data_IF_135028293665
#
_entry.id   IF_135028293665
#
_cell.length_a   1.000
_cell.length_b   1.000
_cell.length_c   1.000
_cell.angle_alpha   90.00
_cell.angle_beta   90.00
_cell.angle_gamma   90.00
#
_symmetry.space_group_name_H-M   'P 1'
#
loop_
_entity.id
_entity.type
_entity.pdbx_description
1 polymer ?
#
# COMPACT_ATOMS: atom_id res chain seq x y z
N UNK A 1 -15.05 8.70 12.91
CA UNK A 1 -15.03 10.31 13.39
C UNK A 1 -13.98 10.72 12.16
N UNK A 2 -14.70 11.90 11.74
CA UNK A 2 -13.38 12.71 10.61
C UNK A 2 -12.08 12.46 11.33
N UNK A 3 -11.83 11.93 10.23
CA UNK A 3 -10.18 12.32 9.75
C UNK A 3 -9.30 10.20 10.65
N UNK A 4 -10.50 9.54 11.12
CA UNK A 4 -10.40 8.12 10.72
C UNK A 4 -9.16 7.41 9.86
N UNK A 5 -8.07 7.80 10.10
CA UNK A 5 -7.04 7.76 9.02
C UNK A 5 -6.44 5.79 9.78
N UNK A 6 -6.54 5.63 10.75
CA UNK A 6 -6.39 4.21 10.83
C UNK A 6 -7.06 3.14 10.51
N UNK A 7 -8.75 3.57 10.02
CA UNK A 7 -9.33 2.61 9.47
C UNK A 7 -9.53 2.99 8.21
N UNK A 8 -8.48 3.25 7.26
CA UNK A 8 -8.23 3.30 5.98
C UNK A 8 -7.07 2.53 5.64
N UNK A 9 -7.48 1.14 5.02
CA UNK A 9 -7.02 0.16 4.24
C UNK A 9 -5.76 1.02 3.52
N UNK A 10 -5.95 1.90 2.63
CA UNK A 10 -4.94 2.12 1.61
C UNK A 10 -4.02 3.12 2.64
N UNK A 11 -3.97 3.53 3.27
CA UNK A 11 -2.67 4.20 4.36
C UNK A 11 -1.17 2.80 4.67
N UNK A 12 -2.22 1.87 4.55
CA UNK A 12 -0.86 0.71 5.03
C UNK A 12 -0.19 0.28 3.19
N UNK A 13 -0.98 0.06 2.23
CA UNK A 13 -0.55 0.01 0.88
C UNK A 13 0.72 1.38 0.79
N UNK A 14 0.23 2.44 1.25
CA UNK A 14 1.01 3.63 0.96
C UNK A 14 2.43 3.73 1.74
N UNK A 15 2.39 3.46 2.80
CA UNK A 15 3.17 3.67 3.12
C UNK A 15 4.06 2.13 3.15
N UNK A 16 3.93 0.77 2.71
CA UNK A 16 4.71 0.18 2.06
C UNK A 16 5.10 0.69 0.81
N UNK A 17 4.29 1.06 0.43
CA UNK A 17 4.94 1.63 -1.32
C UNK A 17 6.31 2.68 -1.40
N UNK A 18 5.62 3.48 -0.64
CA UNK A 18 6.64 4.78 -0.09
C UNK A 18 8.25 4.15 0.18
N UNK A 19 7.87 3.22 0.84
CA UNK A 19 8.93 2.50 1.35
C UNK A 19 10.07 1.91 0.15
N UNK A 20 9.70 1.04 -0.12
CA UNK A 20 9.74 0.30 -1.59
C UNK A 20 10.60 1.56 -2.82
N UNK A 21 9.63 2.62 -2.89
CA UNK A 21 9.76 3.65 -3.69
C UNK A 21 11.08 4.37 -3.25
N UNK A 22 11.26 4.60 -1.46
CA UNK A 22 12.40 5.42 -1.42
C UNK A 22 13.56 4.40 -1.19
N UNK A 23 13.64 2.84 -1.08
CA UNK A 23 14.58 1.72 -1.34
C UNK A 23 15.23 1.89 -3.11
N UNK A 24 14.04 2.04 -3.69
CA UNK A 24 14.44 2.21 -5.18
C UNK A 24 15.29 3.41 -5.50
N UNK A 25 14.99 4.26 -5.01
CA UNK A 25 15.31 5.74 -5.52
C UNK A 25 15.54 5.94 -6.76
N UNK A 26 14.48 6.43 -7.60
CA UNK A 26 13.63 6.42 -8.81
C UNK A 26 14.55 8.27 -9.06
N UNK A 27 15.08 8.33 -9.82
CA UNK A 27 15.59 10.02 -10.20
C UNK A 27 15.17 10.57 -11.35
N UNK A 28 14.11 9.97 -11.94
CA UNK A 28 13.13 10.96 -13.04
C UNK A 28 11.72 10.27 -12.98
N UNK A 29 11.01 10.90 -13.34
CA UNK A 29 9.31 10.68 -13.26
C UNK A 29 9.23 9.60 -14.18
N UNK A 30 9.52 9.25 -15.20
CA UNK A 30 10.10 8.04 -15.97
C UNK A 30 10.19 6.63 -15.34
N UNK A 31 11.16 6.87 -14.55
CA UNK A 31 11.62 5.75 -13.78
C UNK A 31 10.89 5.26 -12.70
N UNK A 32 10.37 6.75 -11.77
CA UNK A 32 9.07 6.60 -10.98
C UNK A 32 7.93 6.26 -11.40
N UNK A 33 7.33 6.10 -12.32
CA UNK A 33 6.27 5.67 -13.12
C UNK A 33 6.38 4.48 -13.19
N UNK A 34 7.33 3.84 -13.62
CA UNK A 34 8.28 2.05 -14.04
C UNK A 34 8.02 1.40 -12.82
N UNK A 35 8.91 1.90 -11.92
CA UNK A 35 9.05 1.73 -10.40
C UNK A 35 7.96 1.14 -9.84
N UNK A 36 7.17 2.39 -10.03
CA UNK A 36 5.44 2.23 -9.48
C UNK A 36 4.78 1.09 -9.43
N UNK A 37 4.87 0.74 -11.37
CA UNK A 37 4.08 -0.60 -11.84
C UNK A 37 4.69 -1.86 -11.26
N UNK A 38 6.20 -1.64 -11.43
CA UNK A 38 7.36 -2.86 -11.08
C UNK A 38 6.55 -3.54 -9.47
N UNK A 39 6.50 -2.23 -8.61
CA UNK A 39 6.15 -2.41 -6.74
C UNK A 39 4.86 -2.82 -6.61
N UNK A 40 3.83 -3.15 -7.48
CA UNK A 40 2.69 -3.18 -7.24
C UNK A 40 2.44 -4.71 -7.52
N UNK A 41 3.52 -5.19 -8.07
CA UNK A 41 3.37 -6.97 -8.03
C UNK A 41 4.01 -7.04 -6.42
N UNK A 42 4.51 -6.14 -5.57
CA UNK A 42 4.90 -6.94 -4.23
C UNK A 42 4.09 -6.84 -3.45
N UNK A 43 2.70 -6.55 -4.02
CA UNK A 43 1.24 -6.58 -2.79
C UNK A 43 0.19 -7.94 -3.40
N UNK A 44 0.42 -8.77 -2.33
CA UNK A 44 -0.50 -10.04 -2.22
C UNK A 44 -1.52 -9.96 -2.02
N UNK A 45 -2.69 -10.71 -2.67
CA UNK A 45 -4.04 -10.87 -2.10
C UNK A 45 -4.27 -10.74 -0.54
N UNK A 46 -3.80 -11.88 0.20
CA UNK A 46 -3.51 -12.26 0.79
C UNK A 46 -3.17 -11.01 2.10
N UNK A 47 -2.16 -10.12 1.36
CA UNK A 47 -2.02 -9.27 2.32
C UNK A 47 -2.46 -8.23 2.03
N UNK A 48 -2.96 -7.67 1.13
CA UNK A 48 -4.03 -6.73 0.85
C UNK A 48 -5.33 -7.29 1.66
N UNK A 49 -6.18 -8.68 1.52
CA UNK A 49 -6.83 -8.56 2.46
C UNK A 49 -6.76 -8.55 4.02
N UNK A 50 -5.36 -8.58 4.63
CA UNK A 50 -4.57 -7.98 5.79
C UNK A 50 -5.07 -6.92 6.48
N UNK A 51 -4.74 -5.83 5.22
CA UNK A 51 -4.83 -4.70 5.78
C UNK A 51 -6.45 -4.07 5.39
N UNK A 52 -7.53 -5.14 4.67
CA UNK A 52 -8.91 -5.11 5.16
C UNK A 52 -9.07 -5.46 6.85
N UNK A 53 -8.44 -6.13 7.12
CA UNK A 53 -8.69 -7.02 8.22
C UNK A 53 -7.79 -5.69 9.68
N UNK A 54 -6.92 -5.61 9.26
CA UNK A 54 -6.61 -5.02 9.96
C UNK A 54 -7.29 -3.36 10.56
N UNK A 55 -8.35 -2.94 9.36
CA UNK A 55 -8.84 -1.32 9.64
C UNK A 55 -10.47 -2.34 10.26
N UNK A 56 -10.62 -3.10 10.41
CA UNK A 56 -11.75 -4.14 11.18
C UNK A 56 -12.87 -4.38 10.40
N UNK A 57 -12.61 -4.29 8.39
CA UNK A 57 -13.12 -4.84 7.42
C UNK A 57 -13.53 -6.04 7.01
N UNK A 58 -12.83 -7.04 7.58
CA UNK A 58 -12.60 -8.09 7.90
C UNK A 58 -13.69 -8.82 8.64
N UNK A 59 -14.52 -9.35 7.85
CA UNK A 59 -15.42 -9.91 8.35
C UNK A 59 -15.73 -11.28 8.49
N UNK A 60 -15.43 -11.66 10.02
CA UNK A 60 -15.15 -13.10 10.05
C UNK A 60 -17.00 -13.73 9.17
N UNK A 61 -16.73 -14.80 8.25
CA UNK A 61 -18.08 -15.47 7.55
C UNK A 61 -18.61 -16.26 9.24
#
# INVERSE_FOLDING_TARGET
PPYSHDFNPIEQVFAKLKALLRNAAPRNREALWRTIGQKLSCFSPAECMNYFNHCGYGHPA
#
